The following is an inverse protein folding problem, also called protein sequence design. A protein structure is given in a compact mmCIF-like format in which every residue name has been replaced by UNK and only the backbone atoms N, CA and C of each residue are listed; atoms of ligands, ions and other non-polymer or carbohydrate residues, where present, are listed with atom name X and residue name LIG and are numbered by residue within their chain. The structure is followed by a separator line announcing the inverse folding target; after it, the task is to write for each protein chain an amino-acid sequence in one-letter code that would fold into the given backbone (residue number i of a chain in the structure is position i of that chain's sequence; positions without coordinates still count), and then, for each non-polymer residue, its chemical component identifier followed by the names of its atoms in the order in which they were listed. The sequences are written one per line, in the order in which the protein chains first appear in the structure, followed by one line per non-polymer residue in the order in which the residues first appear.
data_IF_942532323486
#
_entry.id   IF_942532323486
#
_cell.length_a   1.000
_cell.length_b   1.000
_cell.length_c   1.000
_cell.angle_alpha   90.00
_cell.angle_beta   90.00
_cell.angle_gamma   90.00
#
_symmetry.space_group_name_H-M   'P 1'
#
loop_
_entity.id
_entity.type
_entity.pdbx_description
1 polymer ?
#
# COMPACT_ATOMS: atom_id res chain seq x y z
N UNK A 1 -18.44 16.38 -43.46
CA UNK A 1 -17.50 15.95 -43.04
C UNK A 1 -17.16 16.85 -41.29
N UNK A 2 -17.92 16.02 -40.34
CA UNK A 2 -17.79 16.58 -39.21
C UNK A 2 -16.76 15.64 -38.24
N UNK A 3 -16.02 16.62 -37.67
CA UNK A 3 -15.01 16.27 -37.30
C UNK A 3 -15.70 15.99 -34.96
N UNK A 4 -15.68 14.88 -34.98
CA UNK A 4 -16.06 14.55 -33.63
C UNK A 4 -15.31 15.34 -32.24
N UNK A 5 -15.78 15.87 -31.53
CA UNK A 5 -15.16 16.42 -30.30
C UNK A 5 -14.65 15.10 -29.52
N UNK A 6 -14.00 15.06 -28.98
CA UNK A 6 -13.59 14.25 -28.25
C UNK A 6 -14.01 14.69 -26.28
N UNK A 7 -14.59 14.14 -26.25
CA UNK A 7 -15.72 14.09 -24.63
C UNK A 7 -14.34 14.10 -23.49
N UNK A 8 -13.31 13.74 -23.66
CA UNK A 8 -12.33 13.04 -22.67
C UNK A 8 -11.70 14.46 -22.19
N UNK A 9 -11.63 15.47 -22.26
CA UNK A 9 -11.05 16.88 -22.19
C UNK A 9 -11.20 17.43 -20.96
N UNK A 10 -12.99 17.22 -20.94
CA UNK A 10 -13.82 18.01 -19.52
C UNK A 10 -13.53 17.08 -18.30
N UNK A 11 -13.02 16.22 -18.16
CA UNK A 11 -13.12 15.46 -17.48
C UNK A 11 -12.16 15.54 -16.43
N UNK A 12 -11.07 15.67 -17.13
CA UNK A 12 -9.69 15.59 -16.05
C UNK A 12 -9.75 16.83 -15.59
N UNK A 13 -10.14 18.36 -16.35
CA UNK A 13 -10.34 19.57 -15.27
C UNK A 13 -10.80 19.56 -14.05
N UNK A 14 -12.09 18.98 -14.33
CA UNK A 14 -12.86 18.29 -12.58
C UNK A 14 -12.39 17.59 -12.16
N UNK A 15 -11.48 16.64 -12.06
CA UNK A 15 -10.72 16.09 -11.35
C UNK A 15 -9.52 16.74 -10.59
N UNK A 16 -8.62 17.45 -11.57
CA UNK A 16 -7.69 18.30 -11.43
C UNK A 16 -7.92 19.58 -10.38
N UNK A 17 -9.31 19.86 -9.94
CA UNK A 17 -9.87 20.97 -9.59
C UNK A 17 -10.52 19.69 -7.66
N UNK A 18 -10.59 18.83 -7.71
CA UNK A 18 -10.25 18.38 -6.59
C UNK A 18 -9.42 17.86 -5.95
N UNK A 19 -8.10 17.68 -6.74
CA UNK A 19 -6.68 17.76 -6.24
C UNK A 19 -6.21 19.02 -5.60
N UNK A 20 -6.35 20.48 -5.85
CA UNK A 20 -6.36 21.22 -5.93
C UNK A 20 -7.00 21.80 -4.70
N UNK A 21 -7.97 21.34 -4.26
CA UNK A 21 -8.33 22.05 -2.90
C UNK A 21 -7.42 21.89 -1.04
N UNK A 22 -7.10 23.00 -1.22
CA UNK A 22 -6.53 23.76 0.19
C UNK A 22 -7.48 22.49 1.25
N UNK A 23 -6.57 21.76 1.91
CA UNK A 23 -7.20 21.25 3.11
C UNK A 23 -7.84 22.78 4.17
N UNK A 24 -9.47 22.78 4.21
CA UNK A 24 -10.21 23.63 5.12
C UNK A 24 -9.54 23.70 5.97
N UNK A 25 -9.26 24.70 6.54
CA UNK A 25 -8.79 25.52 7.44
C UNK A 25 -9.82 25.67 9.10
N UNK A 26 -9.50 25.65 9.87
CA UNK A 26 -10.66 25.51 10.98
C UNK A 26 -11.83 26.48 10.48
N UNK A 27 -12.93 26.20 10.29
CA UNK A 27 -14.17 27.47 10.31
C UNK A 27 -14.51 27.52 11.78
N UNK A 28 -14.29 28.40 12.78
CA UNK A 28 -15.18 27.80 13.89
C UNK A 28 -16.73 28.11 14.06
N UNK A 29 -16.71 27.00 14.62
CA UNK A 29 -18.26 26.55 14.29
C UNK A 29 -18.15 25.33 15.32
N UNK A 30 -18.94 25.46 16.66
CA UNK A 30 -19.28 24.51 17.54
C UNK A 30 -18.54 23.03 18.16
N UNK A 31 -17.46 23.19 18.86
CA UNK A 31 -17.15 21.45 19.19
C UNK A 31 -18.02 20.83 19.49
N UNK A 32 -18.43 20.06 18.79
CA UNK A 32 -18.81 18.86 18.61
C UNK A 32 -17.28 17.68 19.63
N UNK A 33 -17.72 17.27 20.74
CA UNK A 33 -16.96 16.25 21.35
C UNK A 33 -16.30 15.58 20.08
N UNK A 34 -15.07 15.42 19.95
CA UNK A 34 -14.68 13.99 19.55
C UNK A 34 -14.59 12.95 19.84
N UNK A 35 -15.92 12.60 19.54
CA UNK A 35 -15.86 10.69 19.74
C UNK A 35 -14.62 10.56 18.45
N UNK A 36 -13.52 10.16 19.52
CA UNK A 36 -12.44 9.15 18.84
C UNK A 36 -13.00 8.21 18.27
N UNK A 37 -12.66 8.06 16.65
CA UNK A 37 -13.49 6.65 16.05
C UNK A 37 -12.32 5.82 16.60
N UNK A 38 -12.82 4.31 16.30
CA UNK A 38 -12.25 2.86 16.76
C UNK A 38 -10.59 3.22 15.85
N UNK A 39 -9.53 2.90 15.78
CA UNK A 39 -8.82 2.62 15.27
C UNK A 39 -9.16 1.21 14.11
N UNK A 40 -8.51 1.70 13.02
CA UNK A 40 -9.15 0.73 11.99
C UNK A 40 -10.58 0.94 11.16
N UNK A 41 -11.10 2.37 11.35
CA UNK A 41 -12.11 2.60 11.32
C UNK A 41 -11.91 3.35 9.74
N UNK A 42 -12.29 3.06 8.37
CA UNK A 42 -12.34 3.54 7.40
C UNK A 42 -13.98 4.73 7.08
N UNK A 43 -13.83 6.12 7.10
CA UNK A 43 -15.20 6.99 6.74
C UNK A 43 -15.11 6.80 5.28
N UNK A 44 -16.19 6.88 4.94
CA UNK A 44 -16.71 7.19 4.01
C UNK A 44 -16.99 8.84 3.98
N UNK A 45 -16.86 10.00 3.87
CA UNK A 45 -16.81 11.73 3.92
C UNK A 45 -18.22 12.09 2.43
N UNK A 46 -17.37 11.53 1.39
CA UNK A 46 -18.35 11.88 0.03
C UNK A 46 -17.83 11.23 -1.20
N UNK A 47 -18.39 10.87 -2.06
CA UNK A 47 -18.43 9.97 -3.18
C UNK A 47 -19.29 10.81 -4.44
N UNK A 48 -18.38 10.55 -5.30
CA UNK A 48 -18.81 11.49 -6.52
C UNK A 48 -19.64 10.78 -7.42
N UNK A 49 -20.88 11.07 -7.88
CA UNK A 49 -22.11 10.68 -8.65
C UNK A 49 -21.81 10.21 -9.91
N UNK A 50 -20.33 10.87 -10.08
CA UNK A 50 -19.93 10.29 -12.09
C UNK A 50 -18.95 9.49 -11.85
N UNK A 51 -18.93 9.08 -11.11
CA UNK A 51 -17.34 7.75 -10.89
C UNK A 51 -18.11 7.13 -9.73
N UNK A 52 -16.65 6.22 -9.27
CA UNK A 52 -16.22 5.99 -8.07
C UNK A 52 -15.32 6.21 -7.08
N UNK A 53 -14.70 7.32 -7.58
CA UNK A 53 -14.05 8.52 -6.81
C UNK A 53 -14.69 8.82 -5.16
N UNK A 54 -13.70 8.61 -4.10
CA UNK A 54 -14.43 9.25 -2.86
C UNK A 54 -13.28 9.61 -2.19
N UNK A 55 -13.81 10.51 -1.52
CA UNK A 55 -13.36 11.09 0.14
C UNK A 55 -13.45 10.61 1.09
N UNK A 56 -12.34 10.08 1.70
CA UNK A 56 -12.44 8.73 2.87
C UNK A 56 -11.44 9.51 4.10
N UNK A 57 -11.81 8.74 5.20
CA UNK A 57 -10.79 9.11 6.20
C UNK A 57 -10.32 7.63 7.04
N UNK A 58 -9.05 7.07 7.55
CA UNK A 58 -8.73 6.22 7.89
C UNK A 58 -7.79 6.55 9.29
N UNK A 59 -8.67 5.76 10.31
CA UNK A 59 -8.42 6.17 11.77
C UNK A 59 -7.16 5.42 11.86
N UNK A 60 -6.10 5.61 12.21
CA UNK A 60 -4.71 5.18 12.88
C UNK A 60 -4.22 5.63 14.11
N UNK A 61 -3.25 4.63 15.04
CA UNK A 61 -2.77 5.31 15.74
C UNK A 61 -2.16 6.34 16.21
N UNK A 62 -1.71 6.47 15.08
CA UNK A 62 -1.27 8.25 15.38
C UNK A 62 -1.96 9.49 14.32
N UNK A 63 -3.39 9.41 14.40
CA UNK A 63 -4.20 9.96 13.65
C UNK A 63 -4.77 9.49 12.54
N UNK A 64 -5.88 10.47 12.35
CA UNK A 64 -6.51 10.45 10.99
C UNK A 64 -5.60 10.64 9.61
N UNK A 65 -5.88 9.60 8.38
CA UNK A 65 -5.54 10.14 7.18
C UNK A 65 -6.69 9.96 6.36
N UNK A 66 -6.72 11.56 5.74
CA UNK A 66 -7.20 11.68 4.94
C UNK A 66 -7.46 11.03 3.38
N UNK A 67 -8.19 10.59 2.55
CA UNK A 67 -7.81 10.09 1.13
C UNK A 67 -8.66 10.49 0.18
N UNK A 68 -8.11 10.31 -1.09
CA UNK A 68 -6.59 9.63 -2.02
C UNK A 68 -6.01 10.69 -1.15
N UNK A 69 -4.96 9.73 -0.65
CA UNK A 69 -3.70 10.24 -0.42
C UNK A 69 -2.09 9.44 -1.17
N UNK A 70 -1.32 10.53 -1.25
CA UNK A 70 0.07 9.79 -1.65
C UNK A 70 1.19 9.57 -0.07
N UNK A 71 1.69 8.37 -0.37
CA UNK A 71 2.65 8.10 0.85
C UNK A 71 3.82 8.53 0.31
N UNK A 72 5.16 9.41 0.35
CA UNK A 72 6.52 9.51 0.38
C UNK A 72 7.11 8.77 0.45
N UNK A 73 8.09 7.86 -0.13
CA UNK A 73 8.25 6.46 0.19
C UNK A 73 9.79 6.82 1.21
N UNK A 74 10.29 6.44 2.04
CA UNK A 74 10.88 6.49 3.03
C UNK A 74 11.67 5.19 3.28
N UNK A 75 12.81 4.89 2.40
CA UNK A 75 13.22 3.67 2.07
C UNK A 75 13.96 2.93 3.00
N UNK A 76 15.20 4.14 3.99
CA UNK A 76 15.54 3.91 5.25
C UNK A 76 15.20 4.68 6.24
N UNK A 77 14.56 4.63 6.58
CA UNK A 77 13.31 5.40 7.89
C UNK A 77 13.96 6.94 6.89
N UNK A 78 13.79 7.08 6.13
CA UNK A 78 14.23 9.10 5.72
C UNK A 78 13.63 9.18 4.22
N UNK A 79 12.57 10.04 3.71
CA UNK A 79 12.31 10.48 2.61
C UNK A 79 13.54 11.19 2.16
N UNK A 80 14.08 10.81 0.77
CA UNK A 80 15.36 10.94 0.36
C UNK A 80 15.59 12.78 0.01
N UNK A 81 16.17 13.54 0.47
CA UNK A 81 16.50 14.96 0.29
C UNK A 81 15.36 15.60 1.00
N UNK A 82 14.43 15.09 2.28
CA UNK A 82 13.49 15.95 3.00
C UNK A 82 13.39 15.87 4.49
N UNK A 83 13.54 16.59 4.99
CA UNK A 83 12.99 16.21 6.62
C UNK A 83 12.03 16.35 7.02
N UNK A 84 11.76 15.29 8.03
CA UNK A 84 9.92 15.39 8.77
C UNK A 84 9.18 16.57 8.82
N UNK A 85 9.93 18.07 9.38
CA UNK A 85 9.28 18.57 9.27
C UNK A 85 8.81 19.47 7.66
N UNK A 86 9.96 19.26 6.62
CA UNK A 86 9.38 19.69 5.27
C UNK A 86 8.15 18.97 5.61
N UNK A 87 8.02 17.83 5.30
CA UNK A 87 6.93 16.55 4.35
C UNK A 87 5.79 17.12 5.47
N UNK A 88 6.04 17.77 6.97
CA UNK A 88 4.83 18.13 7.54
C UNK A 88 4.37 19.52 7.42
N UNK A 89 5.49 20.24 6.78
CA UNK A 89 4.63 21.73 6.35
C UNK A 89 3.98 21.47 4.85
N UNK A 90 4.16 20.65 4.00
CA UNK A 90 3.88 19.89 2.83
C UNK A 90 2.47 19.26 3.23
N UNK A 91 1.83 18.88 4.04
CA UNK A 91 0.61 18.11 4.31
C UNK A 91 0.89 16.81 4.26
N UNK A 92 2.08 16.17 4.68
CA UNK A 92 2.19 15.05 4.01
C UNK A 92 1.82 14.30 5.71
N UNK A 93 0.34 13.68 5.49
CA UNK A 93 0.41 12.47 7.00
C UNK A 93 0.72 11.08 7.11
N UNK A 94 1.23 10.84 6.12
CA UNK A 94 1.45 9.20 6.02
C UNK A 94 2.47 9.16 4.95
N UNK A 95 3.69 8.27 5.68
CA UNK A 95 4.73 7.78 4.90
C UNK A 95 4.70 6.71 5.03
N UNK A 96 5.79 6.01 3.77
CA UNK A 96 5.63 4.53 3.59
C UNK A 96 7.30 4.05 3.83
N UNK A 97 7.55 3.26 4.72
CA UNK A 97 8.85 2.28 4.98
C UNK A 97 9.22 1.37 4.31
N UNK A 98 10.24 0.78 3.89
CA UNK A 98 10.33 -0.92 3.25
C UNK A 98 11.37 -1.34 4.26
N UNK A 99 10.26 -2.47 4.53
CA UNK A 99 10.65 -3.66 5.53
C UNK A 99 11.84 -4.34 5.19
N UNK A 100 12.07 -5.06 3.96
CA UNK A 100 13.61 -5.27 3.53
C UNK A 100 14.25 -4.66 4.09
N UNK A 101 14.57 -3.21 3.81
CA UNK A 101 15.78 -2.61 3.61
C UNK A 101 16.01 -1.83 5.42
N UNK A 102 15.01 -1.80 5.94
CA UNK A 102 15.04 -1.29 7.12
C UNK A 102 16.01 -2.57 8.12
N UNK A 103 15.50 -3.97 7.71
CA UNK A 103 15.68 -4.99 8.54
C UNK A 103 17.15 -5.24 7.94
N UNK A 104 17.72 -5.38 6.95
CA UNK A 104 19.38 -5.18 6.68
C UNK A 104 19.85 -4.11 7.05
N UNK A 105 19.18 -2.71 6.99
CA UNK A 105 19.81 -1.51 8.02
C UNK A 105 19.18 -0.71 7.86
N UNK A 106 18.76 -0.08 9.30
CA UNK A 106 19.91 -0.44 10.48
C UNK A 106 19.87 -2.10 11.13
N UNK A 107 18.66 -2.45 10.93
CA UNK A 107 18.71 -3.70 11.50
C UNK A 107 17.23 -3.77 12.59
N UNK A 108 16.83 -4.66 13.39
CA UNK A 108 15.75 -4.49 14.34
C UNK A 108 15.86 -4.06 15.66
N UNK A 109 17.56 -4.43 15.78
CA UNK A 109 17.81 -4.39 17.09
C UNK A 109 17.82 -3.04 17.29
N UNK A 110 18.47 -2.02 15.99
CA UNK A 110 18.58 -0.49 16.41
C UNK A 110 17.01 0.29 16.66
N UNK A 111 16.47 -0.39 15.67
CA UNK A 111 15.02 -0.17 15.79
C UNK A 111 13.82 0.36 16.71
N UNK A 112 14.32 -1.06 17.74
CA UNK A 112 13.36 -1.97 18.76
C UNK A 112 14.41 -0.61 20.22
N UNK A 113 15.36 -0.54 20.11
CA UNK A 113 16.04 0.33 21.34
C UNK A 113 15.92 1.52 21.19
N UNK A 114 15.58 2.33 19.75
CA UNK A 114 15.16 3.59 20.09
C UNK A 114 13.39 3.60 19.99
N UNK A 115 13.04 2.62 19.92
CA UNK A 115 11.08 2.96 20.44
C UNK A 115 10.62 2.59 19.15
N UNK A 116 11.02 1.99 18.50
CA UNK A 116 10.10 1.82 16.91
C UNK A 116 10.53 2.60 15.84
N UNK A 117 9.86 2.47 14.68
CA UNK A 117 10.03 3.37 13.23
C UNK A 117 9.93 5.17 13.67
N UNK A 118 8.45 5.21 14.25
CA UNK A 118 8.34 6.62 14.14
C UNK A 118 8.82 7.47 15.06
N UNK A 119 9.93 6.75 15.99
CA UNK A 119 10.96 7.66 16.94
C UNK A 119 12.33 7.34 16.44
N UNK A 120 13.09 6.44 15.52
CA UNK A 120 13.93 6.01 15.25
C UNK A 120 13.89 7.30 13.95
N UNK A 121 13.15 8.06 12.87
CA UNK A 121 12.79 9.06 12.01
C UNK A 121 11.94 10.55 12.30
N UNK A 122 11.83 10.34 13.25
CA UNK A 122 11.04 11.44 14.56
C UNK A 122 9.66 11.73 13.52
N UNK A 123 9.11 10.62 12.91
CA UNK A 123 7.75 11.08 12.27
C UNK A 123 6.50 11.25 13.09
N UNK A 124 6.10 11.91 12.97
CA UNK A 124 4.49 11.69 14.43
C UNK A 124 3.25 11.46 13.63
N UNK A 125 3.04 11.01 12.37
CA UNK A 125 1.94 10.48 12.23
C UNK A 125 1.90 9.02 11.15
N UNK A 126 1.00 9.10 10.26
CA UNK A 126 1.07 7.60 9.92
C UNK A 126 2.47 7.35 9.47
N UNK A 127 2.62 5.46 9.39
CA UNK A 127 3.55 4.78 8.53
C UNK A 127 2.85 3.98 7.89
N UNK A 128 3.27 3.52 7.02
CA UNK A 128 2.63 1.91 6.37
C UNK A 128 4.25 1.42 5.91
N UNK A 129 4.20 0.15 6.34
CA UNK A 129 5.52 -0.59 5.89
C UNK A 129 4.60 -1.49 4.98
N UNK A 130 5.55 -1.56 3.84
CA UNK A 130 5.55 -2.95 3.02
C UNK A 130 5.46 -4.04 3.74
N UNK A 131 5.43 -5.29 2.92
CA UNK A 131 5.83 -6.74 3.24
C UNK A 131 7.19 -6.93 3.26
N UNK A 132 8.07 -6.32 2.31
CA UNK A 132 9.51 -7.08 2.19
C UNK A 132 9.34 -7.74 0.98
N UNK A 133 8.17 -8.82 0.64
CA UNK A 133 8.29 -9.54 -0.60
C UNK A 133 8.36 -9.02 -1.81
N UNK A 134 8.43 -7.94 -2.48
CA UNK A 134 8.71 -7.47 -3.81
C UNK A 134 10.35 -7.07 -3.98
N UNK A 135 11.22 -6.71 -3.10
CA UNK A 135 12.18 -6.42 -2.50
C UNK A 135 13.07 -7.95 -2.66
N UNK A 136 12.95 -8.58 -2.04
CA UNK A 136 12.81 -10.19 -1.80
C UNK A 136 13.57 -10.60 -3.22
N UNK A 137 12.10 -10.04 -4.05
CA UNK A 137 12.00 -10.86 -5.71
C UNK A 137 12.72 -9.98 -6.27
N UNK A 138 12.68 -9.19 -6.09
CA UNK A 138 13.49 -8.23 -7.62
C UNK A 138 15.13 -7.67 -7.10
N UNK A 139 15.31 -7.76 -6.10
CA UNK A 139 16.79 -7.37 -5.99
C UNK A 139 17.95 -8.66 -5.60
N UNK A 140 17.47 -9.63 -4.87
CA UNK A 140 18.03 -10.90 -4.67
C UNK A 140 18.31 -11.79 -6.35
N UNK A 141 19.59 -12.26 -6.50
CA UNK A 141 19.54 -12.89 -7.72
C UNK A 141 19.65 -14.28 -7.30
N UNK A 142 19.61 -14.64 -6.17
CA UNK A 142 20.16 -16.29 -5.29
C UNK A 142 19.33 -16.17 -4.23
N UNK A 143 17.80 -16.88 -5.24
CA UNK A 143 16.38 -17.14 -3.89
C UNK A 143 15.98 -18.95 -4.01
N UNK A 144 15.81 -19.50 -3.03
CA UNK A 144 14.87 -20.51 -3.00
C UNK A 144 13.56 -20.27 -2.29
N UNK A 145 12.58 -20.94 -3.11
CA UNK A 145 11.07 -20.41 -2.68
C UNK A 145 11.13 -21.95 -1.58
N UNK A 146 10.16 -21.91 -0.47
CA UNK A 146 9.70 -22.67 0.20
C UNK A 146 7.70 -22.44 0.71
N UNK A 147 7.34 -23.82 1.00
CA UNK A 147 5.66 -23.30 1.30
C UNK A 147 6.16 -22.22 2.77
N UNK A 148 7.14 -21.67 3.11
CA UNK A 148 7.09 -21.17 4.66
C UNK A 148 7.70 -19.45 4.24
N UNK A 149 8.41 -19.72 3.13
CA UNK A 149 8.83 -18.47 2.52
C UNK A 149 10.33 -18.45 1.81
N UNK A 150 10.91 -17.23 1.42
CA UNK A 150 11.94 -17.53 0.72
C UNK A 150 13.42 -17.16 1.55
N UNK A 151 13.91 -18.02 0.93
CA UNK A 151 15.36 -17.96 1.55
C UNK A 151 16.51 -16.96 -0.05
N UNK A 152 16.98 -16.23 1.12
CA UNK A 152 18.01 -15.52 -0.23
C UNK A 152 19.45 -14.94 0.41
N UNK A 153 19.80 -13.96 -0.57
CA UNK A 153 21.00 -13.14 -0.06
C UNK A 153 21.39 -11.43 0.34
N UNK A 154 21.31 -11.32 1.17
CA UNK A 154 21.25 -9.97 1.15
C UNK A 154 22.42 -9.36 -0.02
N UNK A 155 21.25 -7.91 -0.69
CA UNK A 155 22.00 -7.26 -1.90
C UNK A 155 23.56 -6.90 -1.56
N UNK A 156 23.96 -6.31 0.69
CA UNK A 156 24.39 -5.32 0.59
C UNK A 156 25.69 -6.17 1.23
N UNK A 157 25.78 -7.11 1.83
CA UNK A 157 26.37 -8.01 2.02
C UNK A 157 26.82 -9.81 1.71
N UNK A 158 26.44 -9.98 1.04
CA UNK A 158 26.04 -11.57 1.17
C UNK A 158 25.32 -12.40 1.80
N UNK A 159 24.83 -12.11 2.95
CA UNK A 159 24.53 -12.72 4.01
C UNK A 159 23.14 -13.66 3.98
N UNK A 160 22.97 -14.76 4.15
CA UNK A 160 21.92 -15.67 3.96
C UNK A 160 20.90 -15.08 5.11
N UNK A 161 19.75 -14.71 4.30
CA UNK A 161 18.74 -14.18 5.05
C UNK A 161 17.36 -15.37 4.68
N UNK A 162 16.75 -15.37 5.88
CA UNK A 162 15.02 -16.14 5.18
C UNK A 162 13.97 -14.94 5.86
N UNK A 163 13.24 -14.97 4.59
CA UNK A 163 12.03 -14.37 5.09
C UNK A 163 10.73 -14.60 4.73
N UNK A 164 9.66 -15.35 5.86
CA UNK A 164 8.26 -15.14 5.05
C UNK A 164 7.26 -13.99 6.33
N UNK A 165 5.98 -14.87 6.13
CA UNK A 165 5.21 -14.14 7.08
C UNK A 165 5.38 -14.24 8.10
N UNK A 166 6.22 -14.88 9.30
CA UNK A 166 6.12 -14.88 10.44
C UNK A 166 7.10 -13.66 10.43
N UNK A 167 8.05 -14.24 10.09
CA UNK A 167 9.58 -12.80 9.72
C UNK A 167 8.89 -11.41 9.74
N UNK A 168 8.13 -11.55 8.63
CA UNK A 168 7.83 -9.77 7.88
C UNK A 168 7.09 -9.41 8.91
N UNK A 169 6.25 -10.14 9.22
CA UNK A 169 5.09 -9.78 10.11
C UNK A 169 5.71 -9.61 11.55
N UNK A 170 6.66 -10.01 12.36
CA UNK A 170 7.56 -10.28 13.39
C UNK A 170 8.38 -8.65 13.06
N UNK A 171 8.78 -7.98 12.11
CA UNK A 171 9.88 -6.99 11.63
C UNK A 171 8.48 -6.01 11.82
N UNK A 172 7.42 -6.32 11.04
CA UNK A 172 6.74 -5.07 11.01
C UNK A 172 6.27 -4.60 12.57
N UNK A 173 6.06 -5.35 13.41
CA UNK A 173 5.92 -5.70 14.72
C UNK A 173 6.70 -4.60 15.40
N UNK A 174 8.09 -4.54 15.18
CA UNK A 174 9.19 -4.29 15.83
C UNK A 174 9.15 -2.50 15.42
N UNK A 175 9.05 -2.48 13.92
CA UNK A 175 8.89 -0.81 13.16
C UNK A 175 7.61 -0.39 14.16
N UNK A 176 6.57 -1.03 14.46
CA UNK A 176 5.66 -0.11 15.11
C UNK A 176 4.99 0.72 14.03
N UNK A 177 4.52 0.45 13.03
CA UNK A 177 4.12 0.77 11.74
C UNK A 177 2.52 1.04 11.96
N UNK A 178 1.60 1.88 11.58
CA UNK A 178 0.04 1.82 11.73
C UNK A 178 -0.40 1.18 11.08
N UNK A 179 0.10 0.92 9.87
CA UNK A 179 -0.32 -0.35 8.41
C UNK A 179 0.58 -1.25 8.28
N UNK A 180 0.58 -2.53 8.61
CA UNK A 180 1.71 -3.29 8.13
C UNK A 180 1.09 -4.01 6.81
N UNK A 181 1.89 -4.10 5.77
CA UNK A 181 1.30 -5.59 4.38
C UNK A 181 1.21 -6.78 4.98
N UNK A 182 0.54 -7.58 3.99
CA UNK A 182 1.19 -8.78 4.53
C UNK A 182 2.18 -9.45 3.46
N UNK A 183 2.61 -10.24 3.53
CA UNK A 183 3.72 -11.14 2.84
C UNK A 183 2.96 -11.89 1.81
N UNK A 184 3.76 -11.42 0.79
CA UNK A 184 2.77 -11.64 -0.81
C UNK A 184 3.90 -12.13 -1.57
N UNK A 185 3.56 -13.10 -3.06
CA UNK A 185 4.61 -13.60 -3.98
C UNK A 185 4.27 -12.48 -5.00
N UNK A 186 4.86 -11.78 -5.31
CA UNK A 186 4.82 -10.54 -7.20
C UNK A 186 5.49 -11.44 -7.73
N UNK A 187 5.09 -12.05 -8.87
CA UNK A 187 5.94 -12.55 -9.81
C UNK A 187 6.48 -11.46 -11.25
N UNK A 188 7.54 -11.53 -11.72
CA UNK A 188 7.43 -11.09 -13.08
C UNK A 188 6.59 -11.06 -13.70
N UNK A 189 6.79 -10.01 -15.08
CA UNK A 189 5.79 -10.11 -15.84
C UNK A 189 7.00 -9.74 -16.96
N UNK A 190 6.10 -10.47 -17.96
CA UNK A 190 5.65 -12.26 -17.93
C UNK A 190 6.07 -13.37 -17.02
N UNK A 191 5.30 -14.23 -16.77
CA UNK A 191 5.77 -15.17 -16.31
C UNK A 191 4.87 -16.63 -17.16
N UNK A 192 5.52 -17.81 -16.49
CA UNK A 192 4.55 -18.44 -17.54
C UNK A 192 3.02 -18.62 -16.64
N UNK A 193 1.85 -19.44 -17.05
CA UNK A 193 0.69 -18.90 -16.34
C UNK A 193 0.78 -20.08 -15.07
N UNK A 194 1.16 -20.84 -14.93
CA UNK A 194 1.12 -22.59 -14.09
C UNK A 194 2.42 -21.18 -12.46
N UNK A 195 2.99 -20.91 -13.35
CA UNK A 195 4.34 -20.24 -12.27
C UNK A 195 2.96 -18.58 -11.31
N UNK A 196 2.36 -18.53 -11.92
CA UNK A 196 1.87 -17.17 -11.56
C UNK A 196 0.40 -17.56 -10.89
N UNK A 197 -0.35 -18.66 -11.07
CA UNK A 197 -1.28 -19.64 -10.38
C UNK A 197 -0.54 -19.67 -9.07
N UNK A 198 0.22 -20.65 -9.02
CA UNK A 198 1.11 -20.99 -7.63
C UNK A 198 1.50 -19.85 -7.09
N UNK A 199 2.12 -18.44 -7.37
CA UNK A 199 2.34 -17.55 -6.87
C UNK A 199 0.62 -16.76 -6.23
N UNK A 200 -0.17 -17.12 -6.69
CA UNK A 200 -1.26 -16.63 -5.93
C UNK A 200 -1.89 -17.84 -4.72
N UNK A 201 -1.93 -18.57 -4.93
CA UNK A 201 -1.90 -19.82 -3.88
C UNK A 201 -1.04 -19.67 -3.04
N UNK A 202 0.02 -19.31 -3.04
CA UNK A 202 1.50 -19.01 -2.13
C UNK A 202 1.38 -18.02 -1.42
N UNK A 203 0.63 -16.44 -1.68
CA UNK A 203 0.21 -15.30 -1.75
C UNK A 203 -1.13 -15.81 -0.84
N UNK A 204 -1.94 -16.03 -0.85
CA UNK A 204 -3.09 -16.91 -0.20
C UNK A 204 -2.47 -17.51 0.98
N UNK A 205 -2.04 -18.42 1.07
CA UNK A 205 -0.98 -19.21 2.23
C UNK A 205 -0.47 -18.17 2.82
N UNK A 206 -0.15 -17.47 2.44
CA UNK A 206 1.70 -16.53 3.23
C UNK A 206 -0.03 -15.50 3.96
N UNK A 207 -0.76 -15.11 3.35
CA UNK A 207 -1.98 -14.16 4.17
C UNK A 207 -2.75 -14.74 5.24
N UNK A 208 -2.80 -15.84 4.93
CA UNK A 208 -3.58 -16.51 5.95
C UNK A 208 -2.53 -16.43 7.38
N UNK A 209 -1.30 -17.19 7.17
CA UNK A 209 -0.52 -16.81 8.11
C UNK A 209 0.17 -15.37 8.74
N UNK A 210 -0.06 -14.62 8.09
CA UNK A 210 0.09 -13.09 8.06
C UNK A 210 -0.76 -12.78 9.09
N UNK A 211 -2.09 -13.35 8.94
CA UNK A 211 -2.90 -12.83 9.51
C UNK A 211 -3.31 -13.63 10.77
N UNK A 212 -2.38 -14.60 11.18
CA UNK A 212 -2.44 -15.32 12.77
C UNK A 212 -1.57 -14.57 13.47
N UNK A 213 -0.54 -13.70 13.71
CA UNK A 213 0.93 -13.07 13.75
C UNK A 213 0.37 -12.16 14.67
N UNK A 214 0.97 -11.80 15.44
CA UNK A 214 1.16 -10.63 16.59
C UNK A 214 1.11 -9.65 16.28
N UNK A 215 0.26 -8.61 16.27
CA UNK A 215 0.41 -6.92 15.80
C UNK A 215 0.92 -5.72 17.39
N UNK A 216 1.30 -4.96 16.66
CA UNK A 216 2.06 -3.96 17.66
C UNK A 216 0.19 -3.21 17.88
N UNK A 217 0.80 -2.37 18.85
CA UNK A 217 -0.56 -1.85 19.79
C UNK A 217 -1.47 -0.99 18.12
N UNK A 218 -2.57 -1.26 17.95
CA UNK A 218 -3.42 -0.39 17.17
C UNK A 218 -2.60 -0.29 15.59
N UNK A 219 -1.80 -1.54 15.69
CA UNK A 219 -1.26 -1.84 14.20
C UNK A 219 -2.35 -2.19 13.18
N UNK A 220 -2.32 -1.93 11.82
CA UNK A 220 -3.47 -2.40 10.52
C UNK A 220 -2.90 -3.22 10.29
N UNK A 221 -3.41 -3.84 9.13
CA UNK A 221 -3.37 -5.19 8.30
C UNK A 221 -3.68 -4.79 6.91
N UNK A 222 -2.82 -4.79 5.81
CA UNK A 222 -3.59 -5.01 4.72
C UNK A 222 -3.25 -5.95 3.78
N UNK A 223 -3.89 -6.66 3.25
CA UNK A 223 -3.96 -7.70 2.36
C UNK A 223 -3.57 -7.24 1.11
N UNK A 224 -2.65 -7.66 -0.02
CA UNK A 224 -1.83 -7.69 -1.49
C UNK A 224 -2.60 -9.20 -2.14
N UNK A 225 -3.82 -8.12 -2.80
CA UNK A 225 -4.26 -9.08 -3.96
C UNK A 225 -2.93 -9.22 -5.61
N UNK A 226 -2.68 -10.28 -5.70
CA UNK A 226 -1.88 -10.32 -7.10
C UNK A 226 -2.86 -11.05 -7.54
N UNK A 227 -2.11 -11.42 -8.98
CA UNK A 227 -2.57 -12.08 -10.38
C UNK A 227 -2.37 -11.83 -11.94
N UNK A 228 -0.87 -10.70 -11.73
CA UNK A 228 -0.45 -10.02 -12.63
C UNK A 228 -1.41 -9.12 -14.03
N UNK A 229 -1.34 -9.85 -15.19
CA UNK A 229 -2.64 -9.27 -15.88
C UNK A 229 -3.91 -10.66 -16.31
N UNK A 230 -4.25 -11.47 -15.52
CA UNK A 230 -4.90 -13.07 -15.39
C UNK A 230 -6.03 -12.32 -14.92
N UNK A 231 -7.04 -11.93 -15.32
CA UNK A 231 -8.54 -11.75 -14.60
C UNK A 231 -8.72 -12.35 -13.55
N UNK A 232 -8.77 -14.20 -13.98
CA UNK A 232 -9.21 -14.75 -12.61
C UNK A 232 -8.15 -15.24 -12.08
N UNK A 233 -6.95 -14.95 -12.05
CA UNK A 233 -6.30 -15.18 -10.71
C UNK A 233 -6.13 -14.08 -10.09
N UNK A 234 -6.58 -12.95 -10.54
CA UNK A 234 -6.99 -11.48 -9.75
C UNK A 234 -8.26 -11.27 -8.75
N UNK A 235 -9.38 -12.07 -9.27
CA UNK A 235 -10.44 -12.49 -8.55
C UNK A 235 -10.13 -13.71 -7.63
N UNK A 236 -9.37 -15.14 -8.25
CA UNK A 236 -9.25 -16.18 -6.85
C UNK A 236 -8.49 -15.22 -6.15
N UNK A 237 -7.49 -14.43 -6.11
CA UNK A 237 -6.87 -13.84 -5.29
C UNK A 237 -7.74 -13.09 -4.19
N UNK A 238 -8.27 -12.28 -4.66
CA UNK A 238 -9.30 -11.08 -4.26
C UNK A 238 -10.58 -12.05 -3.13
N UNK A 239 -10.89 -12.87 -3.79
CA UNK A 239 -12.10 -14.10 -2.73
C UNK A 239 -11.20 -14.38 -1.78
N UNK A 240 -10.10 -15.20 -2.22
CA UNK A 240 -9.71 -16.06 -0.79
C UNK A 240 -9.21 -14.88 -0.10
N UNK A 241 -8.62 -13.80 -0.01
CA UNK A 241 -8.22 -12.88 1.45
C UNK A 241 -9.47 -12.25 1.52
N UNK A 242 -10.58 -12.07 0.83
CA UNK A 242 -11.94 -11.48 1.71
C UNK A 242 -12.37 -12.76 2.78
N UNK A 243 -12.46 -13.96 2.25
CA UNK A 243 -13.04 -15.31 2.88
C UNK A 243 -12.12 -15.13 3.97
N UNK A 244 -10.61 -14.78 4.05
CA UNK A 244 -10.27 -14.67 5.28
C UNK A 244 -10.81 -13.91 6.25
N UNK A 245 -11.63 -12.83 6.11
CA UNK A 245 -11.79 -11.98 6.96
C UNK A 245 -11.16 -11.24 7.94
N UNK A 246 -9.72 -11.24 7.83
CA UNK A 246 -8.83 -10.60 8.35
C UNK A 246 -8.02 -9.46 8.48
N UNK A 247 -8.13 -8.56 7.29
CA UNK A 247 -7.38 -7.38 6.88
C UNK A 247 -8.24 -6.10 7.27
N UNK A 248 -8.18 -5.28 7.26
CA UNK A 248 -8.49 -4.07 7.75
C UNK A 248 -8.60 -3.17 6.08
N UNK A 249 -7.69 -3.40 5.45
CA UNK A 249 -7.51 -2.92 4.09
C UNK A 249 -7.08 -3.94 2.96
N UNK A 250 -6.95 -3.28 1.83
CA UNK A 250 -6.57 -4.11 0.39
C UNK A 250 -6.05 -3.69 -0.05
N UNK A 251 -4.59 -3.79 -0.86
CA UNK A 251 -3.99 -3.32 -1.52
C UNK A 251 -3.97 -4.41 -3.44
N UNK A 252 -3.68 -3.56 -4.09
CA UNK A 252 -3.87 -3.94 -5.90
C UNK A 252 -2.27 -3.96 -6.07
N UNK A 253 -1.61 -5.52 -5.77
CA UNK A 253 -0.05 -5.42 -6.11
C UNK A 253 0.05 -6.11 -7.36
N UNK A 254 0.93 -6.31 -8.03
CA UNK A 254 1.03 -7.11 -9.12
C UNK A 254 0.59 -6.70 -10.72
N UNK A 255 0.86 -5.11 -10.62
CA UNK A 255 0.89 -4.09 -11.55
C UNK A 255 1.96 -3.17 -11.48
N UNK A 256 2.21 -2.61 -12.09
CA UNK A 256 3.69 -2.03 -12.83
C UNK A 256 5.05 -2.80 -12.73
N UNK A 257 4.67 -3.87 -12.93
CA UNK A 257 5.78 -4.82 -12.83
C UNK A 257 7.03 -5.36 -14.01
N UNK A 258 6.55 -5.05 -15.33
CA UNK A 258 6.89 -5.37 -16.43
C UNK A 258 5.87 -5.29 -17.77
N UNK A 259 4.49 -5.16 -17.33
CA UNK A 259 3.46 -5.42 -17.99
C UNK A 259 3.74 -4.21 -19.11
N UNK A 260 3.05 -4.22 -20.21
CA UNK A 260 2.89 -3.19 -21.32
C UNK A 260 1.65 -2.20 -20.58
N UNK A 261 1.92 -0.68 -20.54
CA UNK A 261 1.49 0.11 -19.99
C UNK A 261 0.41 0.29 -20.20
N UNK A 262 -0.79 -0.80 -21.48
CA UNK A 262 -1.90 -0.77 -21.60
C UNK A 262 -2.66 -1.87 -20.74
N UNK A 263 -2.04 -2.84 -19.77
CA UNK A 263 -2.81 -3.59 -19.39
C UNK A 263 -2.54 -2.96 -17.70
N UNK A 264 -1.96 -1.80 -16.90
CA UNK A 264 -1.93 -1.36 -16.29
C UNK A 264 -3.02 -1.10 -15.76
N UNK A 265 -4.39 -0.38 -16.16
CA UNK A 265 -5.49 0.34 -16.15
C UNK A 265 -6.25 -0.54 -16.14
N UNK A 266 -6.59 -1.25 -16.86
CA UNK A 266 -7.52 -2.98 -17.24
C UNK A 266 -7.48 -3.97 -15.84
N UNK A 267 -6.26 -3.77 -15.10
CA UNK A 267 -5.36 -4.75 -13.76
C UNK A 267 -6.50 -3.75 -12.81
N UNK A 268 -6.31 -2.68 -12.66
CA UNK A 268 -6.38 -1.88 -11.46
C UNK A 268 -7.94 -1.68 -11.52
N UNK A 269 -8.51 -1.50 -12.51
CA UNK A 269 -9.75 -1.32 -12.71
C UNK A 269 -11.04 -2.92 -11.98
N UNK A 270 -10.63 -4.06 -12.39
CA UNK A 270 -10.93 -4.92 -12.23
C UNK A 270 -10.96 -4.96 -10.91
N UNK A 271 -9.68 -5.29 -10.57
CA UNK A 271 -9.05 -5.60 -8.91
C UNK A 271 -10.25 -4.39 -7.88
N UNK A 272 -9.56 -3.14 -8.27
CA UNK A 272 -10.74 -2.20 -7.43
C UNK A 272 -12.24 -2.65 -7.36
N UNK A 273 -12.83 -3.34 -8.63
CA UNK A 273 -13.99 -3.53 -8.53
C UNK A 273 -14.84 -4.82 -7.40
N UNK A 274 -13.42 -5.71 -7.43
CA UNK A 274 -13.49 -6.67 -6.30
C UNK A 274 -13.58 -6.43 -5.03
N UNK A 275 -12.91 -5.15 -4.49
CA UNK A 275 -12.53 -4.75 -3.43
C UNK A 275 -13.39 -4.18 -2.23
N UNK A 276 -14.00 -4.79 -0.88
CA UNK A 276 -14.97 -4.15 -0.24
C UNK A 276 -14.98 -2.49 -0.20
N UNK A 277 -16.19 -1.89 -0.72
CA UNK A 277 -16.11 -0.44 -0.13
C UNK A 277 -16.29 0.44 0.76
N UNK A 278 -16.20 -0.71 2.03
CA UNK A 278 -15.45 -0.18 3.16
C UNK A 278 -14.58 -0.24 3.88
N UNK A 279 -13.76 -0.74 3.05
CA UNK A 279 -12.28 -0.82 2.98
C UNK A 279 -11.52 0.01 2.44
N UNK A 280 -10.33 0.64 3.08
CA UNK A 280 -9.62 1.88 2.40
C UNK A 280 -8.96 0.68 1.44
N UNK A 281 -8.22 1.11 -0.22
CA UNK A 281 -7.74 0.39 -1.53
C UNK A 281 -6.52 1.01 -1.54
N UNK A 282 -5.36 0.36 -1.48
CA UNK A 282 -3.97 0.91 -1.93
C UNK A 282 -3.55 0.13 -3.02
N UNK A 283 -3.51 1.33 -3.75
CA UNK A 283 -2.93 0.75 -5.74
C UNK A 283 -1.12 0.95 -4.95
N UNK A 284 -0.20 0.13 -5.22
CA UNK A 284 0.87 -0.39 -4.94
C UNK A 284 1.91 -0.08 -6.21
N UNK A 285 2.68 0.89 -5.66
CA UNK A 285 3.93 1.11 -6.93
C UNK A 285 3.51 2.11 -8.00
N UNK A 286 2.37 2.58 -8.31
CA UNK A 286 2.49 3.63 -9.48
C UNK A 286 2.10 4.99 -8.51
N UNK A 287 2.94 5.84 -9.40
CA UNK A 287 3.04 7.27 -9.09
C UNK A 287 2.72 8.42 -10.60
N UNK A 288 2.44 7.37 -11.90
CA UNK A 288 2.24 8.62 -13.11
C UNK A 288 0.49 9.32 -12.56
N UNK A 289 0.89 10.68 -12.20
CA UNK A 289 -0.41 11.87 -12.03
C UNK A 289 -1.17 10.67 -12.71
N UNK A 290 -1.33 10.75 -14.04
CA UNK A 290 -2.92 10.49 -14.90
C UNK A 290 -3.08 9.47 -14.48
N UNK A 291 -2.16 8.25 -13.91
CA UNK A 291 -2.90 6.99 -14.02
C UNK A 291 -3.75 6.89 -12.23
N UNK A 292 -2.35 7.84 -11.45
CA UNK A 292 -3.51 7.81 -10.09
C UNK A 292 -4.54 8.58 -10.56
N UNK A 293 -4.84 9.58 -10.95
CA UNK A 293 -6.81 10.17 -11.58
C UNK A 293 -7.56 8.98 -11.91
N UNK A 294 -7.10 8.22 -12.59
CA UNK A 294 -7.91 7.09 -13.17
C UNK A 294 -8.21 6.03 -12.20
N UNK A 295 -7.06 6.17 -11.31
CA UNK A 295 -7.38 5.45 -10.37
C UNK A 295 -8.40 5.57 -9.34
N UNK A 296 -8.01 7.02 -8.84
CA UNK A 296 -8.97 7.66 -8.01
C UNK A 296 -10.74 7.50 -8.35
N UNK A 297 -10.61 7.35 -9.85
CA UNK A 297 -11.87 7.52 -10.47
C UNK A 297 -12.73 6.24 -10.45
N UNK A 298 -11.87 4.80 -10.22
CA UNK A 298 -11.72 3.63 -10.02
C UNK A 298 -12.53 3.59 -8.62
N UNK A 299 -12.27 4.18 -7.35
CA UNK A 299 -12.34 4.32 -5.58
C UNK A 299 -11.30 3.40 -5.41
N UNK A 300 -9.97 4.02 -5.76
CA UNK A 300 -8.42 3.87 -4.92
C UNK A 300 -8.29 4.85 -4.01
N UNK A 301 -8.28 4.59 -3.13
CA UNK A 301 -7.55 5.89 -1.83
C UNK A 301 -6.23 5.86 -1.52
N UNK A 302 -5.55 5.46 -1.84
CA UNK A 302 -3.85 5.36 -1.21
C UNK A 302 -2.93 4.83 -2.31
N UNK A 303 -1.79 5.76 -2.90
CA UNK A 303 -0.93 5.47 -3.46
C UNK A 303 0.82 5.38 -3.15
N UNK A 304 1.57 4.94 -3.83
CA UNK A 304 2.66 5.02 -3.79
C UNK A 304 3.48 4.98 -4.70
N UNK A 305 5.02 5.74 -5.15
CA UNK A 305 5.78 5.13 -5.83
C UNK A 305 7.23 6.12 -5.38
N UNK A 306 8.63 5.81 -6.08
CA UNK A 306 9.87 6.09 -5.62
C UNK A 306 9.96 7.09 -7.27
N UNK A 307 9.18 7.22 -8.29
CA UNK A 307 9.43 8.21 -9.00
C UNK A 307 8.90 9.64 -8.26
N UNK A 308 9.73 10.89 -8.65
CA UNK A 308 9.52 11.77 -8.07
C UNK A 308 7.91 12.69 -8.51
#
# INVERSE_FOLDING_TARGET
MIVSHDSRAGRLDDLLFWLSLPSTGAGAGGRVPAFMAEIGTFEILHEDAGSQARLGRLWTAHGPVETPVFMPVGTQATVKSMAPWELEAHGCEILLGNTYHLNVRPGMEVIEKLGGLHRFQDWKRAILTDSGGYQVFSLTHLRRMTPEGVWFQSHVDGTKMFMGPKESMAIQRILGSDIAMAFDECPPCPCPPEYACQAVERTLSWAASCAQQPRAPGQLVFGIVQGGVDPRLRERCAEGLLALGAFDGYAIGGVSVGEPEELIMPGVRMTAGLLPRARPRYLMGVGQFWQMAESVALGVDMFDCVMP
#
